data_IF_118607289074
#
_entry.id   IF_118607289074
#
_cell.length_a   1.000
_cell.length_b   1.000
_cell.length_c   1.000
_cell.angle_alpha   90.00
_cell.angle_beta   90.00
_cell.angle_gamma   90.00
#
_symmetry.space_group_name_H-M   'P 1'
#
loop_
_entity.id
_entity.type
_entity.pdbx_description
1 polymer ?
#
# COMPACT_ATOMS: atom_id res chain seq x y z
N UNK A 1 31.93 -77.32 16.55
CA UNK A 1 32.81 -76.74 15.26
C UNK A 1 31.84 -77.36 13.73
N UNK A 2 31.37 -76.52 12.99
CA UNK A 2 30.81 -77.04 11.68
C UNK A 2 28.92 -76.74 11.54
N UNK A 3 29.14 -75.60 11.15
CA UNK A 3 27.58 -74.82 10.73
C UNK A 3 27.67 -75.20 8.67
N UNK A 4 26.52 -75.65 8.65
CA UNK A 4 26.53 -75.61 6.86
C UNK A 4 25.36 -74.69 6.84
N UNK A 5 25.64 -74.10 5.80
CA UNK A 5 24.95 -72.96 4.76
C UNK A 5 23.64 -73.94 4.81
N UNK A 6 22.46 -73.09 4.11
CA UNK A 6 21.59 -73.11 3.01
C UNK A 6 20.90 -71.49 2.79
N UNK A 7 20.90 -71.46 1.44
CA UNK A 7 21.01 -70.07 0.80
C UNK A 7 19.48 -70.29 0.76
N UNK A 8 18.72 -68.94 0.99
CA UNK A 8 17.03 -68.41 0.36
C UNK A 8 17.49 -67.12 0.19
N UNK A 9 17.20 -66.88 -1.75
CA UNK A 9 16.76 -65.71 -2.42
C UNK A 9 16.01 -64.93 -1.65
N UNK A 10 15.52 -63.65 -1.69
CA UNK A 10 14.95 -62.56 -1.45
C UNK A 10 14.28 -62.22 -2.92
N UNK A 11 13.30 -62.22 -3.22
CA UNK A 11 12.97 -61.58 -4.34
C UNK A 11 12.82 -59.66 -4.05
N UNK A 12 13.64 -58.97 -4.62
CA UNK A 12 13.52 -57.61 -4.53
C UNK A 12 11.71 -57.15 -5.22
N UNK A 13 11.14 -56.81 -4.21
CA UNK A 13 10.20 -55.88 -4.84
C UNK A 13 10.29 -54.75 -4.65
N UNK A 14 10.70 -53.38 -6.51
CA UNK A 14 10.72 -52.69 -6.49
C UNK A 14 9.30 -51.45 -6.28
N UNK A 15 9.73 -50.54 -5.02
CA UNK A 15 8.26 -49.71 -4.88
C UNK A 15 8.43 -48.76 -6.16
N UNK A 16 7.51 -48.80 -7.04
CA UNK A 16 6.95 -47.38 -7.54
C UNK A 16 6.85 -46.28 -6.92
N UNK A 17 7.59 -45.10 -8.00
CA UNK A 17 7.26 -43.88 -6.99
C UNK A 17 6.11 -43.53 -7.44
N UNK A 18 4.74 -43.57 -6.57
CA UNK A 18 3.48 -42.44 -6.92
C UNK A 18 4.22 -41.09 -7.63
N UNK A 19 3.71 -40.34 -8.69
CA UNK A 19 3.87 -39.40 -9.15
C UNK A 19 2.69 -38.93 -8.19
N UNK A 20 2.77 -37.99 -7.04
CA UNK A 20 1.72 -37.07 -6.85
C UNK A 20 1.25 -35.64 -7.92
N UNK A 21 0.61 -35.61 -8.36
CA UNK A 21 -0.02 -34.84 -9.22
C UNK A 21 -0.90 -33.75 -8.60
N UNK A 22 0.54 -33.04 -7.57
CA UNK A 22 -0.46 -31.69 -7.10
C UNK A 22 -1.23 -30.77 -7.56
N UNK A 23 -2.10 -30.44 -8.17
CA UNK A 23 -2.83 -29.29 -8.97
C UNK A 23 -2.02 -28.45 -8.46
N UNK A 24 -1.78 -27.38 -9.08
CA UNK A 24 -0.87 -26.01 -8.22
C UNK A 24 -1.98 -25.62 -7.86
N UNK A 25 -2.36 -24.59 -6.68
CA UNK A 25 -3.38 -23.66 -5.93
C UNK A 25 -3.67 -22.70 -7.16
N UNK A 26 -5.20 -23.07 -7.49
CA UNK A 26 -5.58 -22.15 -8.04
C UNK A 26 -5.58 -20.58 -7.02
N UNK A 27 -5.32 -19.79 -8.50
CA UNK A 27 -5.06 -18.28 -7.89
C UNK A 27 -6.07 -17.91 -7.41
N UNK A 28 -6.68 -17.69 -6.44
CA UNK A 28 -8.24 -17.32 -6.04
C UNK A 28 -8.07 -15.73 -6.47
N UNK A 29 -9.11 -15.46 -7.04
CA UNK A 29 -8.91 -13.89 -7.23
C UNK A 29 -8.98 -13.29 -6.08
N UNK A 30 -8.85 -11.87 -5.86
CA UNK A 30 -8.77 -10.86 -4.94
C UNK A 30 -10.04 -10.57 -4.61
N UNK A 31 -10.37 -10.35 -3.07
CA UNK A 31 -11.75 -10.46 -2.67
C UNK A 31 -11.42 -8.95 -2.18
N UNK A 32 -13.05 -8.25 -1.55
CA UNK A 32 -13.00 -7.16 -0.62
C UNK A 32 -11.63 -7.23 0.81
N UNK A 33 -11.85 -7.87 1.52
CA UNK A 33 -10.59 -8.44 2.27
C UNK A 33 -9.15 -8.79 1.52
N UNK A 34 -9.17 -8.70 0.67
CA UNK A 34 -7.80 -8.46 0.03
C UNK A 34 -7.39 -6.82 -0.19
N UNK A 35 -8.39 -6.16 -0.71
CA UNK A 35 -8.54 -4.75 -0.87
C UNK A 35 -8.30 -3.97 0.80
N UNK A 36 -9.34 -4.23 1.37
CA UNK A 36 -9.28 -3.74 2.73
C UNK A 36 -7.41 -4.31 3.67
N UNK A 37 -6.75 -5.11 3.17
CA UNK A 37 -5.70 -5.43 3.53
C UNK A 37 -4.55 -4.12 3.02
N UNK A 38 -4.78 -4.32 1.66
CA UNK A 38 -4.52 -3.11 0.86
C UNK A 38 -4.60 -1.59 1.66
N UNK A 39 -5.56 -1.81 2.10
CA UNK A 39 -6.06 -0.19 2.43
C UNK A 39 -5.29 -0.17 3.73
N UNK A 40 -4.76 -1.45 4.95
CA UNK A 40 -4.29 -1.24 6.05
C UNK A 40 -2.60 -1.24 5.39
N UNK A 41 -2.40 -1.71 4.23
CA UNK A 41 -0.88 -1.89 4.16
C UNK A 41 -0.21 -0.27 4.05
N UNK A 42 -1.32 0.53 2.94
CA UNK A 42 -1.00 2.09 2.87
C UNK A 42 -0.77 2.67 3.98
N UNK A 43 -2.00 2.55 5.04
CA UNK A 43 -1.72 3.08 6.18
C UNK A 43 -0.60 2.92 6.78
N UNK A 44 -0.24 1.61 7.01
CA UNK A 44 1.40 1.25 7.78
C UNK A 44 2.41 2.37 7.42
N UNK A 45 2.41 2.06 5.85
CA UNK A 45 3.50 2.71 5.45
C UNK A 45 3.19 4.40 5.41
N UNK A 46 2.36 4.91 5.45
CA UNK A 46 2.26 6.17 5.77
C UNK A 46 2.64 6.33 6.78
N UNK A 47 2.29 5.74 8.00
CA UNK A 47 2.86 5.99 9.36
C UNK A 47 4.03 5.82 9.47
N UNK A 48 4.87 4.72 8.53
CA UNK A 48 6.59 4.63 8.58
C UNK A 48 7.03 6.14 7.71
N UNK A 49 6.42 6.62 6.24
CA UNK A 49 6.93 7.91 5.90
C UNK A 49 6.88 8.84 7.11
N UNK A 50 5.15 8.96 7.87
CA UNK A 50 5.52 10.19 8.36
C UNK A 50 6.60 10.43 9.70
N UNK A 51 7.07 8.96 10.29
CA UNK A 51 8.07 9.28 10.99
C UNK A 51 9.49 9.84 10.65
N UNK A 52 9.59 9.70 9.25
CA UNK A 52 10.87 9.64 8.72
C UNK A 52 10.80 10.79 8.32
N UNK A 53 9.80 11.89 7.75
CA UNK A 53 9.16 13.38 7.82
C UNK A 53 9.51 14.19 9.03
N UNK A 54 8.91 13.99 10.07
CA UNK A 54 8.87 14.27 11.56
C UNK A 54 10.31 14.31 11.56
N UNK A 55 11.63 13.45 11.71
CA UNK A 55 12.91 12.88 12.35
C UNK A 55 13.65 14.24 11.23
N UNK A 56 13.20 14.14 10.06
CA UNK A 56 13.93 14.86 8.89
C UNK A 56 14.66 16.50 9.12
N UNK A 57 15.46 16.76 9.75
CA UNK A 57 15.92 18.10 10.08
C UNK A 57 16.61 19.20 8.82
N UNK A 58 16.95 18.35 7.51
CA UNK A 58 17.18 19.09 6.54
C UNK A 58 18.71 19.31 6.78
N UNK A 59 19.26 19.27 5.72
CA UNK A 59 20.83 19.88 5.44
C UNK A 59 20.70 20.87 4.12
N UNK A 60 22.09 21.55 3.54
CA UNK A 60 22.75 21.98 2.73
C UNK A 60 22.61 20.82 1.35
N UNK A 61 22.23 20.98 0.50
CA UNK A 61 22.78 20.95 -0.69
C UNK A 61 24.52 20.10 -0.59
N UNK A 62 24.85 19.21 -0.81
CA UNK A 62 24.82 17.93 -1.48
C UNK A 62 24.42 16.91 -0.26
N UNK A 63 24.48 17.21 0.99
CA UNK A 63 23.98 16.51 2.15
C UNK A 63 22.47 15.95 1.57
N UNK A 64 21.79 17.06 1.62
CA UNK A 64 20.59 16.73 1.66
C UNK A 64 19.89 16.23 0.50
N UNK A 65 20.72 15.41 -0.44
CA UNK A 65 19.99 14.19 -1.27
C UNK A 65 20.68 12.88 -0.27
N UNK A 66 21.08 12.95 0.22
CA UNK A 66 21.55 11.03 1.39
C UNK A 66 20.55 11.42 2.14
N UNK A 67 20.69 12.24 3.16
CA UNK A 67 19.69 12.63 4.42
C UNK A 67 18.33 12.63 3.78
N UNK A 68 17.81 13.11 2.73
CA UNK A 68 16.19 12.98 2.06
C UNK A 68 15.93 11.74 1.72
N UNK A 69 16.96 10.70 1.03
CA UNK A 69 17.35 9.36 0.91
C UNK A 69 15.92 8.48 1.80
N UNK A 70 15.39 8.64 3.12
CA UNK A 70 14.56 7.77 4.09
C UNK A 70 13.35 8.14 3.24
N UNK A 71 13.53 9.59 3.26
CA UNK A 71 11.86 10.54 2.63
C UNK A 71 11.30 9.78 1.75
N UNK A 72 12.18 9.73 0.48
CA UNK A 72 11.86 9.29 -0.74
C UNK A 72 11.88 7.92 -0.98
N UNK A 73 12.49 6.84 0.22
CA UNK A 73 12.32 5.25 0.12
C UNK A 73 10.65 5.15 0.40
N UNK A 74 10.04 5.84 1.58
CA UNK A 74 9.02 5.82 2.44
C UNK A 74 8.22 6.44 1.17
N UNK A 75 7.84 7.16 0.49
CA UNK A 75 7.39 6.93 -0.42
C UNK A 75 7.14 6.28 -1.99
N UNK A 76 8.62 5.54 -1.91
CA UNK A 76 8.18 4.62 -3.36
C UNK A 76 7.67 3.30 -2.32
N UNK A 77 7.59 3.19 -1.04
CA UNK A 77 6.95 2.05 -0.44
C UNK A 77 5.25 2.08 -0.44
N UNK A 78 4.89 3.38 -0.46
CA UNK A 78 3.35 3.83 0.00
C UNK A 78 3.23 3.75 -1.51
N UNK A 79 3.92 4.23 -2.87
CA UNK A 79 3.13 4.20 -4.01
C UNK A 79 3.42 2.60 -4.21
N UNK A 80 4.39 1.53 -4.15
CA UNK A 80 4.15 0.06 -4.45
C UNK A 80 2.93 -0.35 -3.77
N UNK A 81 2.82 -0.45 -2.93
CA UNK A 81 1.89 -0.83 -1.73
C UNK A 81 0.71 -0.26 -2.49
N UNK A 82 0.32 0.90 -2.93
CA UNK A 82 -1.12 1.03 -3.46
C UNK A 82 -1.32 1.13 -4.75
N UNK A 83 0.10 0.49 -5.51
CA UNK A 83 0.22 -0.39 -6.91
C UNK A 83 -0.40 -1.79 -6.88
N UNK A 84 -0.12 -1.98 -5.81
CA UNK A 84 -0.42 -3.45 -5.37
C UNK A 84 -1.95 -3.66 -5.08
N UNK A 85 -2.87 -2.90 -3.94
CA UNK A 85 -4.40 -2.42 -4.22
C UNK A 85 -4.98 -2.35 -5.28
N UNK A 86 -4.54 -1.45 -5.88
CA UNK A 86 -4.97 -1.12 -7.35
C UNK A 86 -5.20 -2.02 -8.00
N UNK A 87 -4.00 -3.05 -8.03
CA UNK A 87 -3.71 -4.14 -9.07
C UNK A 87 -5.23 -5.35 -8.39
N UNK A 88 -5.33 -5.25 -7.27
CA UNK A 88 -6.06 -6.32 -6.93
C UNK A 88 -7.49 -5.63 -7.25
N UNK A 89 -7.61 -4.54 -6.84
CA UNK A 89 -9.02 -4.32 -7.06
C UNK A 89 -9.50 -4.52 -8.41
N UNK A 90 -8.89 -3.62 -9.46
CA UNK A 90 -9.33 -3.84 -10.87
C UNK A 90 -9.58 -5.55 -11.01
N UNK A 91 -8.83 -6.49 -10.44
CA UNK A 91 -8.43 -7.57 -10.79
C UNK A 91 -10.55 -9.08 -9.94
N UNK A 92 -10.36 -7.87 -8.93
CA UNK A 92 -11.01 -8.36 -8.23
C UNK A 92 -12.27 -8.95 -8.74
N UNK A 93 -13.35 -9.86 -8.54
CA UNK A 93 -15.04 -9.69 -8.22
C UNK A 93 -15.92 -8.71 -7.54
N UNK A 94 -16.41 -8.41 -8.21
CA UNK A 94 -17.63 -7.31 -7.35
C UNK A 94 -17.60 -8.02 -6.34
N UNK A 95 -17.45 -7.44 -5.05
CA UNK A 95 -17.72 -7.47 -3.32
C UNK A 95 -19.24 -7.73 -3.13
N UNK A 96 -19.50 -9.03 -2.33
CA UNK A 96 -20.49 -8.37 -1.27
C UNK A 96 -20.60 -7.03 -1.00
N UNK A 97 -21.92 -7.08 -0.27
CA UNK A 97 -22.09 -6.01 1.02
C UNK A 97 -21.65 -5.57 2.66
N UNK A 98 -20.63 -7.14 3.08
CA UNK A 98 -20.29 -6.92 3.87
C UNK A 98 -18.72 -6.61 4.32
N UNK A 99 -18.23 -7.45 3.06
CA UNK A 99 -16.64 -6.77 2.21
C UNK A 99 -16.76 -5.33 1.86
N UNK A 100 -17.71 -4.70 1.20
CA UNK A 100 -17.65 -3.59 0.64
C UNK A 100 -18.20 -2.79 2.22
N UNK A 101 -18.24 -2.73 2.94
CA UNK A 101 -18.25 -2.24 4.49
C UNK A 101 -17.45 -2.31 5.40
N UNK A 102 -16.94 -3.32 5.54
CA UNK A 102 -15.78 -3.24 5.68
C UNK A 102 -14.34 -2.74 4.86
N UNK A 103 -14.49 -2.51 3.53
CA UNK A 103 -13.25 -1.42 3.38
C UNK A 103 -13.52 -0.11 3.73
N UNK A 104 -15.02 0.31 3.40
CA UNK A 104 -14.92 1.66 4.03
C UNK A 104 -14.94 1.56 5.43
N UNK A 105 -15.19 0.66 6.19
CA UNK A 105 -14.31 1.25 8.04
C UNK A 105 -12.80 1.71 7.54
N UNK A 106 -12.33 0.38 7.11
CA UNK A 106 -10.82 0.43 6.56
C UNK A 106 -10.36 1.64 6.40
N UNK A 107 -10.91 2.20 5.29
CA UNK A 107 -10.53 3.51 4.85
C UNK A 107 -10.64 4.70 5.98
N UNK A 108 -11.87 5.28 6.14
CA UNK A 108 -12.59 5.79 7.33
C UNK A 108 -11.50 5.96 8.80
N UNK A 109 -11.31 4.04 9.48
CA UNK A 109 -10.51 4.18 10.30
C UNK A 109 -9.18 4.53 10.19
N UNK A 110 -8.75 4.51 9.26
CA UNK A 110 -6.95 4.33 9.03
C UNK A 110 -6.49 5.45 8.09
N UNK A 111 -6.62 5.33 6.93
CA UNK A 111 -6.33 6.48 5.74
C UNK A 111 -6.68 7.73 5.84
N UNK A 112 -8.03 7.64 6.29
CA UNK A 112 -8.81 8.87 6.26
C UNK A 112 -8.65 9.98 7.18
N UNK A 113 -7.34 9.17 8.33
CA UNK A 113 -6.87 10.07 9.59
C UNK A 113 -5.14 10.18 9.50
N UNK A 114 -4.67 9.21 8.78
CA UNK A 114 -3.37 8.93 8.79
C UNK A 114 -2.60 10.28 7.71
N UNK A 115 -2.92 9.83 6.29
CA UNK A 115 -2.82 10.64 5.57
C UNK A 115 -3.09 11.99 5.95
N UNK A 116 -4.10 12.69 6.27
CA UNK A 116 -4.46 14.10 6.19
C UNK A 116 -3.24 14.58 7.09
N UNK A 117 -2.94 13.72 8.71
CA UNK A 117 -2.16 13.87 9.76
C UNK A 117 -0.57 13.93 9.17
N UNK A 118 0.22 13.23 8.27
CA UNK A 118 1.32 13.40 7.53
C UNK A 118 1.47 14.07 6.63
N UNK A 119 0.30 14.73 5.69
CA UNK A 119 0.63 16.08 5.00
C UNK A 119 0.76 17.38 6.08
N UNK A 120 0.40 17.31 7.06
CA UNK A 120 0.56 18.39 7.83
C UNK A 120 1.48 18.67 8.62
N UNK A 121 1.98 17.44 9.08
CA UNK A 121 3.73 16.90 9.62
C UNK A 121 4.70 17.74 8.40
N UNK A 122 4.34 17.22 7.11
CA UNK A 122 5.49 17.49 5.67
C UNK A 122 5.25 18.74 5.93
N UNK A 123 4.08 19.83 5.58
CA UNK A 123 4.03 20.81 5.70
C UNK A 123 4.68 21.59 6.89
N UNK A 124 4.53 21.23 7.90
CA UNK A 124 5.89 21.51 9.17
C UNK A 124 6.97 21.38 8.87
N UNK A 125 7.73 20.63 8.18
CA UNK A 125 8.93 20.55 7.51
C UNK A 125 9.17 21.23 6.48
N UNK A 126 8.34 22.18 5.71
CA UNK A 126 8.91 22.85 4.60
C UNK A 126 10.33 23.89 4.72
N UNK A 127 10.83 24.33 5.81
CA UNK A 127 12.02 24.65 5.65
C UNK A 127 13.29 23.83 5.44
N UNK A 128 12.80 22.40 6.24
CA UNK A 128 14.00 21.26 6.62
C UNK A 128 14.09 21.17 4.48
N UNK A 129 13.20 20.74 4.48
CA UNK A 129 13.06 20.28 2.39
C UNK A 129 13.24 21.32 1.56
N UNK A 130 13.20 22.80 1.87
CA UNK A 130 13.62 24.05 1.21
C UNK A 130 15.16 23.98 1.50
N UNK A 131 15.76 23.99 2.31
CA UNK A 131 17.08 23.96 2.47
C UNK A 131 17.99 22.84 1.80
N UNK A 132 17.21 22.42 1.23
CA UNK A 132 17.92 20.79 1.00
C UNK A 132 17.45 21.09 -0.67
N UNK A 133 16.94 22.27 -0.83
CA UNK A 133 16.47 21.73 -2.49
C UNK A 133 15.51 21.15 -3.08
N UNK A 134 14.78 20.27 -1.91
CA UNK A 134 14.68 19.54 -2.13
C UNK A 134 12.52 19.29 -2.75
N UNK A 135 12.08 20.65 -2.39
CA UNK A 135 10.59 21.27 -2.44
C UNK A 135 10.11 20.89 -3.87
N UNK A 136 10.83 20.63 -5.21
CA UNK A 136 10.39 20.07 -6.61
C UNK A 136 9.85 18.76 -5.87
N UNK A 137 10.98 17.51 -5.62
CA UNK A 137 11.11 16.83 -5.30
C UNK A 137 9.77 16.45 -4.63
N UNK A 138 9.67 17.29 -3.33
CA UNK A 138 7.99 16.48 -2.75
C UNK A 138 6.62 17.00 -3.58
N UNK A 139 6.78 17.93 -4.34
CA UNK A 139 5.56 18.18 -5.27
C UNK A 139 5.46 17.31 -5.88
N UNK A 140 6.88 16.24 -6.47
CA UNK A 140 6.65 15.21 -7.54
C UNK A 140 6.01 13.91 -6.71
N UNK A 141 6.37 14.06 -5.41
CA UNK A 141 6.19 12.73 -4.71
C UNK A 141 4.90 12.91 -4.52
N UNK A 142 4.09 13.99 -4.32
CA UNK A 142 2.84 14.50 -4.02
C UNK A 142 2.28 14.58 -4.89
N UNK A 143 1.97 14.49 -6.77
CA UNK A 143 1.65 14.26 -7.61
C UNK A 143 1.58 12.94 -7.67
N UNK A 144 2.65 12.03 -7.91
CA UNK A 144 2.26 10.30 -7.73
C UNK A 144 1.17 10.02 -6.57
N UNK A 145 1.30 10.16 -5.47
CA UNK A 145 0.50 9.77 -4.27
C UNK A 145 -0.70 10.15 -4.72
N UNK A 146 -1.42 11.44 -5.52
CA UNK A 146 -2.39 11.38 -5.87
C UNK A 146 -3.28 10.93 -6.74
N UNK A 147 -2.32 10.87 -7.83
CA UNK A 147 -2.82 9.80 -8.89
C UNK A 147 -2.71 8.49 -8.78
N UNK A 148 -2.30 7.56 -7.41
CA UNK A 148 -2.42 6.57 -7.11
C UNK A 148 -3.18 6.24 -6.30
N UNK A 149 -3.68 7.56 -5.15
CA UNK A 149 -5.18 7.02 -4.02
C UNK A 149 -6.31 7.14 -5.08
N UNK A 150 -6.09 8.33 -6.32
CA UNK A 150 -7.88 8.62 -7.19
C UNK A 150 -7.69 6.80 -8.34
N UNK A 151 -6.65 6.94 -8.16
CA UNK A 151 -7.06 5.72 -9.46
C UNK A 151 -7.16 4.15 -8.22
N UNK A 152 -6.57 4.14 -7.26
CA UNK A 152 -7.04 3.11 -6.33
C UNK A 152 -8.64 3.31 -5.75
N UNK A 153 -8.84 4.26 -5.59
CA UNK A 153 -10.29 4.47 -4.95
C UNK A 153 -11.25 4.34 -5.83
N UNK A 154 -10.60 4.69 -7.43
CA UNK A 154 -11.63 4.64 -8.01
C UNK A 154 -11.82 2.82 -8.52
N UNK A 155 -10.87 2.34 -8.72
CA UNK A 155 -11.30 0.91 -8.89
C UNK A 155 -11.70 -0.01 -7.80
N UNK A 156 -11.64 0.28 -6.36
CA UNK A 156 -12.32 0.08 -5.37
C UNK A 156 -13.61 -0.03 -5.27
N UNK A 157 -14.15 1.44 -5.75
CA UNK A 157 -15.48 1.86 -5.27
C UNK A 157 -16.53 0.71 -7.05
N UNK A 158 -15.81 0.91 -8.16
CA UNK A 158 -16.45 -0.05 -8.87
C UNK A 158 -16.38 -1.34 -8.61
N UNK A 159 -16.14 -1.64 -7.24
CA UNK A 159 -16.27 -2.86 -6.79
C UNK A 159 -17.56 -3.45 -5.83
N UNK A 160 -17.90 -1.92 -5.34
CA UNK A 160 -18.49 -2.16 -4.46
C UNK A 160 -20.19 -2.77 -4.60
N UNK A 161 -20.61 -3.39 -3.61
CA UNK A 161 -22.35 -3.60 -3.50
C UNK A 161 -23.21 -2.95 -3.22
N UNK A 162 -24.38 -2.54 -4.29
CA UNK A 162 -24.64 -1.45 -4.46
C UNK A 162 -26.01 -1.72 -3.48
N UNK A 163 -26.25 -3.01 -2.36
CA UNK A 163 -26.81 -2.99 -1.38
C UNK A 163 -26.61 -2.52 -0.47
N UNK A 164 -24.61 -1.47 -0.43
CA UNK A 164 -24.51 -0.94 0.94
C UNK A 164 -25.17 -0.02 1.31
N UNK A 165 -25.48 0.92 2.60
CA UNK A 165 -26.24 1.74 2.83
C UNK A 165 -26.07 3.00 2.11
N UNK A 166 -26.92 3.71 1.71
CA UNK A 166 -26.57 5.30 1.30
C UNK A 166 -25.84 5.81 2.23
N UNK A 167 -26.04 6.11 3.28
CA UNK A 167 -24.92 6.84 4.86
C UNK A 167 -23.94 6.13 4.57
N UNK A 168 -23.44 4.72 5.01
CA UNK A 168 -22.06 4.00 4.97
C UNK A 168 -21.22 4.44 3.71
N UNK A 169 -22.12 4.35 2.66
CA UNK A 169 -21.44 4.79 0.86
C UNK A 169 -20.81 6.19 0.95
N UNK A 170 -21.90 7.25 1.72
CA UNK A 170 -21.38 8.59 1.58
C UNK A 170 -20.49 8.60 2.86
N UNK A 171 -20.26 7.98 3.70
CA UNK A 171 -18.73 8.15 4.76
C UNK A 171 -18.00 7.63 3.91
N UNK A 172 -17.38 6.55 3.28
CA UNK A 172 -16.45 6.23 2.24
C UNK A 172 -16.22 7.41 1.35
N UNK A 173 -17.40 7.88 0.47
CA UNK A 173 -16.80 8.64 -0.51
C UNK A 173 -16.12 10.65 0.31
N UNK A 174 -16.63 10.59 1.39
CA UNK A 174 -16.29 11.52 2.21
C UNK A 174 -14.90 11.54 2.60
N UNK A 175 -14.76 10.36 3.27
CA UNK A 175 -13.18 9.84 3.09
C UNK A 175 -11.84 10.25 2.10
N UNK A 176 -12.78 9.65 1.14
CA UNK A 176 -11.50 9.34 -0.32
C UNK A 176 -12.02 10.73 -0.52
N UNK A 177 -12.59 11.64 -0.46
CA UNK A 177 -12.42 13.08 -0.98
C UNK A 177 -11.66 14.13 0.08
N UNK A 178 -12.07 13.84 1.69
CA UNK A 178 -10.85 14.57 2.36
C UNK A 178 -9.43 13.98 2.10
N UNK A 179 -9.19 12.83 1.81
CA UNK A 179 -7.85 12.18 1.84
C UNK A 179 -7.02 12.83 0.44
N UNK A 180 -8.08 13.14 -0.60
CA UNK A 180 -7.68 14.02 -1.81
C UNK A 180 -7.10 15.22 -1.47
N UNK A 181 -8.38 15.92 -0.92
CA UNK A 181 -7.84 17.56 -0.84
C UNK A 181 -7.08 17.58 0.17
N UNK A 182 -6.25 16.96 1.01
CA UNK A 182 -5.29 16.71 1.87
C UNK A 182 -4.02 16.87 0.85
N UNK A 183 -3.84 15.66 0.22
CA UNK A 183 -2.74 15.39 -0.93
C UNK A 183 -2.55 16.94 -1.74
N UNK A 184 -3.47 16.99 -2.20
CA UNK A 184 -3.91 18.60 -3.21
C UNK A 184 -3.46 19.83 -3.03
N UNK A 185 -3.86 19.64 -1.54
CA UNK A 185 -3.84 20.82 -0.31
C UNK A 185 -2.07 20.72 -0.24
N UNK A 186 -1.61 19.89 0.17
CA UNK A 186 -0.11 19.90 0.21
C UNK A 186 0.71 19.87 -0.87
N UNK A 187 0.08 19.41 -2.20
CA UNK A 187 0.89 20.08 -3.40
C UNK A 187 0.85 21.81 -3.87
N UNK A 188 -0.60 22.30 -2.97
CA UNK A 188 -0.74 23.84 -3.46
C UNK A 188 0.57 24.06 -2.38
N UNK A 189 0.26 24.02 -1.33
CA UNK A 189 0.79 24.81 -0.21
C UNK A 189 2.71 24.70 -0.50
N UNK A 190 3.38 23.75 -1.36
CA UNK A 190 4.59 23.38 -1.90
C UNK A 190 4.88 23.98 -3.26
N UNK A 191 3.50 23.95 -3.79
CA UNK A 191 3.83 25.00 -5.11
C UNK A 191 3.86 26.44 -4.92
N UNK A 192 2.94 26.57 -4.04
CA UNK A 192 3.21 28.75 -3.62
C UNK A 192 4.77 28.36 -3.04
N UNK A 193 5.39 27.70 -2.17
CA UNK A 193 6.71 27.79 -1.68
C UNK A 193 8.18 27.97 -2.30
N UNK A 194 7.76 27.37 -4.16
CA UNK A 194 8.62 27.75 -4.87
C UNK A 194 8.52 28.84 -5.83
N UNK A 195 7.44 29.37 -5.64
CA UNK A 195 6.82 31.17 -6.04
C UNK A 195 7.17 31.84 -5.19
N UNK A 196 7.36 32.15 -3.62
CA UNK A 196 7.65 33.08 -2.64
C UNK A 196 9.23 33.24 -2.71
N UNK A 197 9.91 32.57 -3.45
CA UNK A 197 11.56 33.37 -3.46
C UNK A 197 11.94 33.97 -4.65
#
# INVERSE_FOLDING_TARGET
>A
MHIPFSTLFPLLALPLPALSTALPPRQLLPTGQTVKQDVLNIHHAVLALDSTIQSFQGSPLPTSLIEGTPVLLGVAEIHKVNRVGFFHAITALPFNKVDSEDVIDAVVDTVNVSIPASIEHLKAKAPAFREGGLTVTVVASLKLLLYDHDTFSAATLAKFDPGVAPAKAAEGNEAVAKIHDAIAGGIAFFEADLVAR
#
